data_IF_900948429217
#
_entry.id   IF_900948429217
#
_cell.length_a   1.000
_cell.length_b   1.000
_cell.length_c   1.000
_cell.angle_alpha   90.00
_cell.angle_beta   90.00
_cell.angle_gamma   90.00
#
_symmetry.space_group_name_H-M   'P 1'
#
loop_
_entity.id
_entity.type
_entity.pdbx_description
1 polymer ?
#
# COMPACT_ATOMS: atom_id res chain seq x y z
N UNK A 1 8.66 2.65 7.28
CA UNK A 1 9.67 3.65 7.06
C UNK A 1 11.05 3.07 6.72
N UNK A 2 11.87 3.28 5.60
CA UNK A 2 13.52 2.73 5.15
C UNK A 2 14.25 4.02 4.83
N UNK A 3 15.28 3.88 5.19
CA UNK A 3 16.27 4.53 4.99
C UNK A 3 17.89 4.30 5.61
N UNK A 4 18.82 5.28 5.31
CA UNK A 4 19.93 4.69 5.59
C UNK A 4 20.37 5.54 7.10
N UNK A 5 21.75 4.53 8.27
CA UNK A 5 21.64 5.92 9.20
C UNK A 5 21.73 7.31 8.93
N UNK A 6 20.85 7.61 10.37
CA UNK A 6 21.20 9.26 10.51
C UNK A 6 19.73 9.98 9.47
N UNK A 7 19.30 9.05 8.40
CA UNK A 7 17.89 9.76 7.46
C UNK A 7 17.24 10.80 8.05
N UNK A 8 17.24 10.56 9.61
CA UNK A 8 15.97 10.73 10.20
C UNK A 8 14.58 10.41 10.60
N UNK A 9 14.71 8.78 10.45
CA UNK A 9 13.44 8.30 10.42
C UNK A 9 13.13 8.46 11.55
N UNK A 10 13.52 8.14 12.87
CA UNK A 10 12.67 8.71 14.34
C UNK A 10 12.21 9.76 14.33
N UNK A 11 13.10 10.75 13.98
CA UNK A 11 12.68 12.25 14.15
C UNK A 11 11.21 12.29 13.12
N UNK A 12 10.98 11.58 12.20
CA UNK A 12 9.91 11.56 10.77
C UNK A 12 8.71 10.60 12.00
N UNK A 13 9.10 9.70 12.50
CA UNK A 13 8.16 9.11 13.35
C UNK A 13 6.97 9.58 14.60
N UNK A 14 8.15 10.28 15.13
CA UNK A 14 7.89 11.07 16.25
C UNK A 14 6.74 12.40 15.62
N UNK A 15 7.11 13.09 14.95
CA UNK A 15 6.46 14.10 14.29
C UNK A 15 5.10 13.31 13.24
N UNK A 16 4.63 12.13 12.90
CA UNK A 16 4.00 11.14 12.26
C UNK A 16 2.64 10.93 13.51
N UNK A 17 3.33 10.11 14.64
CA UNK A 17 2.58 9.56 15.66
C UNK A 17 2.27 10.18 16.54
N UNK A 18 3.34 11.14 17.28
CA UNK A 18 3.74 12.08 18.58
C UNK A 18 3.93 11.39 19.14
N UNK A 19 4.67 10.23 19.08
CA UNK A 19 5.32 9.43 20.09
C UNK A 19 6.64 9.64 20.52
N UNK A 20 6.77 9.89 21.81
CA UNK A 20 8.41 10.18 21.97
C UNK A 20 9.13 8.17 22.31
N UNK A 21 10.15 8.64 21.73
CA UNK A 21 10.68 6.98 21.74
C UNK A 21 12.23 8.00 22.50
N UNK A 22 12.76 6.86 23.30
CA UNK A 22 14.63 7.77 23.72
C UNK A 22 15.34 7.92 22.36
N UNK A 23 16.44 8.88 22.04
CA UNK A 23 16.70 9.44 21.46
C UNK A 23 17.98 8.18 21.23
N UNK A 24 18.19 7.04 20.51
CA UNK A 24 19.08 6.65 19.96
C UNK A 24 18.21 5.42 18.82
N UNK A 25 19.43 4.94 18.04
CA UNK A 25 19.25 3.70 16.53
C UNK A 25 17.88 2.59 17.14
N UNK A 26 16.75 3.13 16.78
CA UNK A 26 15.99 1.49 17.69
C UNK A 26 16.51 0.20 16.49
N UNK A 27 17.25 -0.58 17.78
CA UNK A 27 17.52 -1.82 16.88
C UNK A 27 16.48 -2.81 16.70
N UNK A 28 15.28 -2.30 17.19
CA UNK A 28 13.59 -3.09 16.84
C UNK A 28 12.88 -2.38 15.84
N UNK A 29 12.06 -2.77 15.18
CA UNK A 29 11.14 -2.05 14.68
C UNK A 29 10.30 -1.66 15.59
N UNK A 30 9.76 -0.35 15.73
CA UNK A 30 8.72 -0.08 16.76
C UNK A 30 7.72 0.92 16.47
N UNK A 31 6.21 0.59 16.86
CA UNK A 31 5.19 0.20 15.38
C UNK A 31 4.78 2.22 16.45
N UNK A 32 3.70 2.94 15.84
CA UNK A 32 2.94 3.89 16.55
C UNK A 32 1.38 4.04 15.34
N UNK A 33 0.75 5.11 15.88
CA UNK A 33 -0.19 5.35 14.94
C UNK A 33 0.00 6.63 14.27
N UNK A 34 -0.62 6.74 13.08
CA UNK A 34 -0.93 7.97 12.27
C UNK A 34 -2.46 8.09 12.44
N UNK A 35 -3.54 9.16 13.05
CA UNK A 35 -4.48 9.23 12.72
C UNK A 35 -4.76 10.31 11.52
N UNK A 36 -5.68 9.58 10.46
CA UNK A 36 -6.23 10.47 9.55
C UNK A 36 -7.60 10.32 8.48
N UNK A 37 -8.20 11.69 9.35
CA UNK A 37 -9.86 11.50 8.79
C UNK A 37 -10.84 10.53 9.42
N UNK A 38 -10.27 9.78 10.40
CA UNK A 38 -11.37 8.70 10.91
C UNK A 38 -10.29 7.14 10.25
N UNK A 39 -9.53 7.37 9.93
CA UNK A 39 -8.42 6.10 9.57
C UNK A 39 -7.18 6.50 10.67
N UNK A 40 -7.07 4.73 10.56
CA UNK A 40 -5.46 4.93 11.20
C UNK A 40 -4.32 4.19 10.89
N UNK A 41 -3.27 4.75 10.60
CA UNK A 41 -2.51 4.07 9.96
C UNK A 41 -1.18 3.71 10.79
N UNK A 42 -0.87 2.30 11.12
CA UNK A 42 0.17 1.93 11.60
C UNK A 42 1.66 2.09 11.13
N UNK A 43 1.78 3.08 11.23
CA UNK A 43 3.63 3.53 11.13
C UNK A 43 4.78 2.93 11.92
N UNK A 44 6.09 2.39 10.81
CA UNK A 44 6.52 1.39 12.05
C UNK A 44 8.59 1.88 11.84
N UNK A 45 8.50 2.50 12.81
CA UNK A 45 9.98 3.00 12.72
C UNK A 45 10.70 1.63 12.87
N UNK A 46 11.91 1.92 11.79
CA UNK A 46 12.59 0.63 11.55
C UNK A 46 14.19 0.53 12.07
N UNK A 47 14.67 -0.13 12.31
CA UNK A 47 16.38 -0.30 12.05
C UNK A 47 17.29 0.67 10.87
N UNK A 48 18.42 1.16 10.60
CA UNK A 48 18.50 1.65 9.63
C UNK A 48 19.44 0.35 8.98
N UNK A 49 19.61 0.67 7.39
CA UNK A 49 20.07 -0.01 6.58
C UNK A 49 21.28 0.03 6.67
N UNK A 50 22.18 -1.20 7.04
CA UNK A 50 23.51 -0.73 7.33
C UNK A 50 24.43 -1.59 6.36
N UNK A 51 24.02 -2.45 5.95
CA UNK A 51 24.19 -3.74 4.93
C UNK A 51 23.49 -4.16 4.33
N UNK A 52 23.53 -5.01 2.98
CA UNK A 52 22.65 -5.78 2.27
C UNK A 52 22.47 -6.79 2.89
N UNK A 53 23.45 -7.49 3.75
CA UNK A 53 23.38 -8.91 4.27
C UNK A 53 22.70 -9.01 5.70
N UNK A 54 22.14 -7.60 6.14
CA UNK A 54 21.33 -7.35 7.45
C UNK A 54 20.66 -7.37 7.39
N UNK A 55 19.80 -6.70 5.53
CA UNK A 55 18.59 -6.47 5.34
C UNK A 55 17.20 -7.40 5.48
N UNK A 56 17.73 -8.77 4.85
CA UNK A 56 16.79 -9.76 5.04
C UNK A 56 15.19 -9.18 6.06
N UNK A 57 15.57 -9.30 7.60
CA UNK A 57 14.42 -9.19 8.21
C UNK A 57 13.34 -7.67 7.87
N UNK A 58 14.54 -6.62 7.95
CA UNK A 58 13.70 -5.65 7.09
C UNK A 58 12.68 -5.62 5.83
N UNK A 59 13.92 -6.30 4.87
CA UNK A 59 12.54 -6.40 3.66
C UNK A 59 11.40 -7.00 3.70
N UNK A 60 11.81 -8.09 4.59
CA UNK A 60 10.31 -8.83 4.66
C UNK A 60 9.23 -8.23 5.87
N UNK A 61 9.83 -7.26 6.36
CA UNK A 61 9.17 -6.24 7.31
C UNK A 61 7.98 -5.33 5.62
N UNK A 62 9.34 -4.99 4.95
CA UNK A 62 9.13 -3.95 3.96
C UNK A 62 8.05 -4.31 3.17
N UNK A 63 8.12 -5.74 2.93
CA UNK A 63 6.98 -6.44 1.69
C UNK A 63 5.75 -6.66 2.62
N UNK A 64 5.43 -6.77 3.85
CA UNK A 64 4.31 -7.09 4.66
C UNK A 64 3.25 -5.60 5.10
N UNK A 65 3.95 -4.71 4.50
CA UNK A 65 3.83 -3.00 4.67
C UNK A 65 2.98 -3.21 3.19
N UNK A 66 1.50 -2.53 3.64
CA UNK A 66 0.81 -2.00 2.65
C UNK A 66 1.46 -0.58 1.81
N UNK A 67 2.45 0.31 2.71
CA UNK A 67 3.05 1.26 1.53
C UNK A 67 4.17 1.27 2.30
N UNK A 68 4.59 2.33 1.75
CA UNK A 68 6.78 2.46 2.11
C UNK A 68 6.94 4.08 2.80
N UNK A 69 7.66 4.53 3.25
CA UNK A 69 7.94 6.08 3.16
C UNK A 69 9.69 5.49 3.16
N UNK A 70 10.66 6.12 2.35
CA UNK A 70 11.49 6.39 2.26
C UNK A 70 12.22 7.47 2.50
N UNK A 71 13.43 7.37 3.58
CA UNK A 71 13.32 8.33 4.23
C UNK A 71 15.36 8.97 3.71
N UNK A 72 15.30 10.35 3.23
CA UNK A 72 16.64 10.52 2.19
C UNK A 72 16.67 11.88 3.08
N UNK A 73 18.12 11.53 3.44
CA UNK A 73 19.04 12.61 4.06
C UNK A 73 19.57 13.94 3.40
N UNK A 74 18.76 15.15 3.05
CA UNK A 74 19.15 16.09 1.94
C UNK A 74 20.71 16.45 2.24
N UNK A 75 21.34 16.32 3.20
CA UNK A 75 22.80 16.31 3.46
C UNK A 75 23.65 15.72 2.73
N UNK A 76 23.06 14.67 2.22
CA UNK A 76 24.25 13.94 1.48
C UNK A 76 23.55 13.96 0.19
N UNK A 77 24.16 12.95 -0.74
CA UNK A 77 24.01 12.68 -1.90
C UNK A 77 22.66 12.21 -1.87
N UNK A 78 21.58 12.74 -2.48
CA UNK A 78 19.90 12.52 -2.20
C UNK A 78 20.01 10.85 -3.67
N UNK A 79 20.25 11.21 -4.85
CA UNK A 79 20.18 10.68 -5.52
C UNK A 79 21.37 9.42 -5.16
N UNK A 80 22.09 8.89 -4.88
CA UNK A 80 23.22 7.62 -4.75
C UNK A 80 21.50 7.35 -3.57
N UNK A 81 21.10 8.00 -2.13
CA UNK A 81 20.37 7.25 -1.18
C UNK A 81 19.37 6.64 -1.65
N UNK A 82 18.47 7.58 -2.51
CA UNK A 82 17.14 6.57 -3.11
C UNK A 82 17.43 5.55 -3.98
N UNK A 83 18.65 5.67 -5.41
CA UNK A 83 18.79 4.70 -6.03
C UNK A 83 19.12 3.46 -5.17
N UNK A 84 20.20 3.55 -4.21
CA UNK A 84 20.74 2.46 -3.43
C UNK A 84 19.35 1.38 -2.60
N UNK A 85 18.07 2.33 -2.07
CA UNK A 85 16.94 2.34 -1.47
C UNK A 85 16.46 1.34 -2.50
N UNK A 86 16.06 1.77 -4.05
CA UNK A 86 14.97 1.28 -5.01
C UNK A 86 15.93 -0.02 -5.37
N UNK A 87 17.39 -0.37 -5.52
CA UNK A 87 18.03 -1.45 -5.54
C UNK A 87 17.62 -2.45 -4.58
N UNK A 88 17.72 -2.04 -3.33
CA UNK A 88 17.47 -2.60 -2.44
C UNK A 88 16.46 -3.65 -2.22
N UNK A 89 15.07 -2.82 -2.64
CA UNK A 89 13.95 -3.10 -2.88
C UNK A 89 13.93 -4.18 -3.97
N UNK A 90 14.37 -3.80 -4.83
CA UNK A 90 14.23 -4.50 -6.18
C UNK A 90 14.74 -6.10 -6.26
N UNK A 91 16.13 -5.83 -5.67
CA UNK A 91 16.58 -7.17 -5.18
C UNK A 91 15.96 -8.01 -4.21
N UNK A 92 15.02 -7.32 -3.72
CA UNK A 92 13.78 -8.37 -2.63
C UNK A 92 12.62 -8.34 -3.16
N UNK A 93 12.61 -8.07 -4.60
CA UNK A 93 11.41 -8.19 -5.23
C UNK A 93 10.41 -7.67 -5.02
N UNK A 94 9.97 -6.20 -4.24
CA UNK A 94 9.49 -5.16 -4.07
C UNK A 94 9.71 -3.91 -4.82
N UNK A 95 8.59 -3.77 -5.43
CA UNK A 95 8.71 -2.66 -6.94
C UNK A 95 7.65 -1.68 -6.03
N UNK A 96 8.26 -0.01 -5.86
CA UNK A 96 7.12 0.87 -5.75
C UNK A 96 6.67 1.79 -6.98
N UNK A 97 6.77 0.91 -8.28
CA UNK A 97 6.27 1.32 -9.44
C UNK A 97 5.44 0.46 -9.57
N UNK A 98 3.78 1.39 -9.51
CA UNK A 98 2.72 0.44 -10.04
C UNK A 98 3.03 -0.12 -11.35
N UNK A 99 2.19 -1.59 -10.66
CA UNK A 99 2.55 -2.78 -12.39
C UNK A 99 1.27 -2.31 -13.47
N UNK A 100 1.54 -2.64 -14.45
CA UNK A 100 0.32 -2.26 -15.62
C UNK A 100 -0.36 -3.78 -15.21
N UNK A 101 -0.35 -4.88 -14.71
CA UNK A 101 -0.66 -6.05 -14.69
C UNK A 101 0.06 -6.41 -13.35
N UNK A 102 -1.05 -7.41 -12.53
CA UNK A 102 -0.16 -8.14 -11.48
C UNK A 102 -1.29 -9.75 -12.11
N UNK A 103 0.41 -10.51 -11.85
CA UNK A 103 -0.05 -12.16 -12.06
C UNK A 103 0.16 -12.81 -11.04
N UNK A 104 -0.72 -13.59 -10.60
CA UNK A 104 -0.42 -14.60 -9.34
C UNK A 104 -0.82 -16.18 -10.43
N UNK A 105 0.36 -16.83 -9.89
CA UNK A 105 0.44 -18.15 -11.00
C UNK A 105 0.31 -19.49 -9.48
N UNK A 106 -0.88 -19.99 -9.34
CA UNK A 106 -0.94 -20.70 -8.56
C UNK A 106 -1.02 -22.54 -9.11
N UNK A 107 0.23 -23.26 -8.82
CA UNK A 107 0.56 -24.32 -9.39
C UNK A 107 -0.45 -25.45 -8.57
N UNK A 108 -0.49 -26.38 -9.73
CA UNK A 108 -1.56 -27.46 -9.16
C UNK A 108 -1.09 -28.80 -9.50
N UNK A 109 -1.68 -30.00 -8.79
CA UNK A 109 -1.14 -31.27 -9.24
C UNK A 109 -2.12 -31.81 -10.57
N UNK A 110 -2.94 -31.46 -11.26
CA UNK A 110 -3.47 -31.52 -11.89
C UNK A 110 -4.41 -30.68 -12.65
N UNK A 111 -5.65 -31.15 -13.87
CA UNK A 111 -6.18 -29.87 -14.36
C UNK A 111 -5.46 -29.02 -15.63
N UNK A 112 -4.46 -29.50 -16.00
CA UNK A 112 -3.46 -28.41 -17.48
C UNK A 112 -3.66 -26.88 -16.93
N UNK A 113 -3.41 -25.88 -17.53
CA UNK A 113 -3.58 -24.76 -17.44
C UNK A 113 -4.65 -23.79 -17.77
N UNK A 114 -5.03 -22.90 -16.83
CA UNK A 114 -6.44 -21.82 -16.77
C UNK A 114 -5.39 -20.56 -16.47
N UNK A 115 -6.27 -19.61 -17.02
CA UNK A 115 -6.05 -18.52 -17.11
C UNK A 115 -7.21 -17.57 -17.29
N UNK A 116 -7.24 -16.66 -16.07
CA UNK A 116 -8.56 -16.01 -15.81
C UNK A 116 -7.77 -14.43 -15.86
N UNK A 117 -8.39 -13.66 -17.09
CA UNK A 117 -7.81 -12.28 -16.95
C UNK A 117 -7.58 -12.23 -18.25
N UNK A 118 -6.87 -11.08 -19.08
CA UNK A 118 -6.53 -10.17 -20.22
C UNK A 118 -5.30 -9.94 -20.27
N UNK A 119 -4.90 -10.82 -21.75
CA UNK A 119 -3.11 -10.82 -21.99
C UNK A 119 -3.24 -10.10 -23.04
N UNK A 120 -1.94 -9.11 -23.66
CA UNK A 120 -1.97 -8.36 -24.52
C UNK A 120 -0.67 -9.12 -25.03
N UNK A 121 -0.50 -8.81 -26.69
CA UNK A 121 0.22 -8.99 -27.63
C UNK A 121 0.95 -10.87 -27.71
N UNK A 122 -0.15 -11.73 -26.64
CA UNK A 122 0.22 -13.16 -26.66
C UNK A 122 -1.48 -14.26 -26.21
N UNK A 123 -0.99 -15.03 -26.46
CA UNK A 123 -2.56 -15.75 -26.79
C UNK A 123 -2.24 -16.97 -25.15
N UNK A 124 -3.50 -17.67 -25.23
CA UNK A 124 -3.03 -18.46 -24.26
C UNK A 124 -2.74 -19.62 -24.32
N UNK A 125 -2.45 -20.20 -25.87
CA UNK A 125 -0.94 -21.20 -25.99
C UNK A 125 0.82 -20.62 -25.63
N UNK A 126 0.47 -19.76 -25.94
CA UNK A 126 2.07 -19.16 -25.76
C UNK A 126 2.26 -18.95 -24.09
N UNK A 127 1.38 -18.82 -23.37
CA UNK A 127 1.61 -18.42 -21.79
C UNK A 127 1.44 -20.24 -21.28
N UNK A 128 0.95 -21.32 -22.26
CA UNK A 128 1.02 -22.81 -21.68
C UNK A 128 2.13 -23.20 -22.26
N UNK A 129 2.72 -22.42 -23.41
CA UNK A 129 4.26 -22.83 -23.72
C UNK A 129 5.21 -22.20 -22.67
N UNK A 130 4.97 -21.29 -22.70
CA UNK A 130 5.88 -20.70 -21.74
C UNK A 130 5.54 -21.63 -20.10
N UNK A 131 5.00 -21.81 -19.27
CA UNK A 131 4.79 -22.68 -18.08
C UNK A 131 5.36 -23.39 -18.40
N UNK A 132 5.73 -24.56 -19.55
CA UNK A 132 6.05 -25.55 -19.94
C UNK A 132 7.87 -26.06 -20.00
N UNK A 133 8.14 -24.73 -20.39
CA UNK A 133 9.27 -24.16 -20.32
C UNK A 133 10.02 -24.12 -19.28
N UNK A 134 9.32 -24.20 -17.86
CA UNK A 134 9.76 -23.93 -16.74
C UNK A 134 9.23 -24.95 -15.72
N UNK A 135 8.86 -26.35 -16.20
CA UNK A 135 7.87 -27.63 -15.89
C UNK A 135 6.62 -27.67 -15.26
N UNK A 136 6.01 -25.90 -15.78
CA UNK A 136 4.65 -25.67 -15.10
C UNK A 136 3.74 -26.56 -15.86
N UNK A 137 3.06 -27.71 -15.51
CA UNK A 137 2.38 -28.32 -16.54
C UNK A 137 0.47 -28.05 -16.05
N UNK A 138 0.46 -27.55 -15.01
CA UNK A 138 -0.99 -27.52 -14.33
C UNK A 138 -0.95 -26.45 -13.20
N UNK A 139 -1.52 -25.28 -13.72
CA UNK A 139 -1.58 -24.01 -12.82
C UNK A 139 -2.92 -23.36 -13.11
N UNK A 140 -3.17 -22.39 -12.54
CA UNK A 140 -4.41 -21.35 -12.60
C UNK A 140 -3.10 -20.04 -12.33
N UNK A 141 -3.58 -19.00 -14.09
CA UNK A 141 -2.78 -18.02 -13.68
C UNK A 141 -3.93 -16.76 -13.88
N UNK A 142 -3.91 -15.90 -12.24
CA UNK A 142 -4.79 -14.93 -12.50
C UNK A 142 -4.22 -13.39 -12.83
N UNK A 143 -4.96 -12.72 -13.40
CA UNK A 143 -4.18 -11.62 -14.19
C UNK A 143 -5.43 -10.49 -13.55
N UNK A 144 -4.62 -9.85 -12.91
CA UNK A 144 -5.04 -8.18 -13.07
C UNK A 144 -4.81 -7.39 -13.77
N UNK A 145 -5.60 -6.56 -14.65
CA UNK A 145 -4.91 -5.50 -15.56
C UNK A 145 -4.65 -6.67 -16.69
N UNK A 146 -3.93 -6.05 -17.62
CA UNK A 146 -3.82 -6.60 -18.87
C UNK A 146 -1.75 -7.02 -18.80
N UNK A 147 -1.58 -8.60 -18.94
CA UNK A 147 -0.61 -8.77 -19.10
C UNK A 147 -0.05 -9.01 -20.09
N UNK A 148 1.64 -8.86 -20.65
CA UNK A 148 2.27 -9.29 -21.05
C UNK A 148 2.92 -10.75 -20.87
N UNK A 149 3.46 -11.61 -21.68
CA UNK A 149 4.59 -13.08 -21.56
C UNK A 149 5.97 -12.63 -20.65
N UNK A 150 6.18 -11.54 -20.70
CA UNK A 150 7.44 -10.84 -19.91
C UNK A 150 6.35 -10.74 -18.29
N UNK A 151 5.22 -10.20 -17.92
CA UNK A 151 4.87 -10.25 -16.37
C UNK A 151 4.36 -11.61 -16.08
N UNK A 152 4.02 -12.39 -17.01
CA UNK A 152 3.65 -14.26 -16.63
C UNK A 152 5.40 -14.15 -16.18
N UNK A 153 6.07 -14.49 -17.33
CA UNK A 153 7.10 -15.08 -16.74
C UNK A 153 8.29 -14.36 -15.43
N UNK A 154 8.00 -13.18 -15.26
CA UNK A 154 8.51 -12.58 -13.98
C UNK A 154 7.46 -13.30 -12.73
N UNK A 155 6.30 -13.61 -12.94
CA UNK A 155 5.51 -14.42 -12.07
C UNK A 155 6.01 -15.52 -12.02
N UNK A 156 6.15 -16.39 -12.42
CA UNK A 156 7.16 -17.85 -12.34
C UNK A 156 8.34 -17.85 -11.28
N UNK A 157 8.90 -17.21 -11.35
CA UNK A 157 10.33 -16.68 -10.53
C UNK A 157 10.26 -16.28 -9.18
N UNK A 158 8.52 -15.70 -9.18
CA UNK A 158 8.17 -15.28 -7.99
C UNK A 158 7.36 -13.79 -8.10
N UNK A 159 5.74 -13.06 -7.97
CA UNK A 159 5.59 -11.87 -8.00
C UNK A 159 6.23 -10.80 -7.19
N UNK A 160 6.39 -10.07 -7.44
CA UNK A 160 6.58 -8.53 -7.25
C UNK A 160 5.50 -8.31 -6.36
N UNK A 161 5.96 -7.83 -5.28
CA UNK A 161 5.24 -6.78 -4.02
C UNK A 161 5.00 -5.56 -4.42
N UNK A 162 3.88 -4.91 -5.16
CA UNK A 162 3.63 -3.42 -5.14
C UNK A 162 3.44 -3.11 -3.53
N UNK A 163 4.76 -1.83 -3.52
CA UNK A 163 3.93 -0.99 -2.23
C UNK A 163 4.35 0.61 -2.81
N UNK A 164 3.03 1.48 -2.73
CA UNK A 164 2.68 2.52 -3.07
C UNK A 164 4.31 2.88 -2.05
N UNK A 165 4.88 4.03 -2.19
CA UNK A 165 5.76 4.53 -1.49
C UNK A 165 5.93 6.57 -1.89
N UNK A 166 6.31 6.64 -0.84
CA UNK A 166 6.50 8.43 -0.45
C UNK A 166 8.42 8.76 -0.20
N UNK A 167 8.79 9.99 -0.80
CA UNK A 167 10.17 10.10 -0.37
C UNK A 167 10.19 11.07 0.53
N UNK A 168 10.60 11.14 1.64
CA UNK A 168 10.60 11.88 3.05
C UNK A 168 12.11 12.71 2.73
N UNK A 169 12.37 14.04 2.24
CA UNK A 169 13.49 14.19 1.84
C UNK A 169 13.84 15.29 3.47
N UNK A 170 14.72 14.65 4.61
CA UNK A 170 14.95 15.46 5.34
C UNK A 170 15.97 16.13 5.74
N UNK A 171 15.90 16.84 6.75
CA UNK A 171 16.95 17.95 7.78
C UNK A 171 17.24 18.98 6.41
N UNK A 172 15.93 19.40 5.87
CA UNK A 172 15.91 20.20 4.57
C UNK A 172 16.38 21.88 5.46
N UNK A 173 16.46 21.65 6.43
CA UNK A 173 16.54 23.46 7.22
C UNK A 173 18.05 23.45 7.57
N UNK A 174 18.77 22.44 7.18
CA UNK A 174 20.28 22.28 7.07
C UNK A 174 20.73 23.01 5.99
N UNK A 175 19.82 23.25 4.99
CA UNK A 175 20.02 23.74 3.59
C UNK A 175 20.00 25.22 3.28
N UNK A 176 20.46 25.82 2.59
CA UNK A 176 19.80 27.31 2.15
C UNK A 176 19.06 26.90 0.79
N UNK A 177 17.84 27.81 0.81
CA UNK A 177 16.44 27.92 0.14
C UNK A 177 17.25 27.72 -1.84
N UNK A 178 17.83 28.10 -2.24
CA UNK A 178 18.46 27.72 -3.31
C UNK A 178 18.66 26.39 -4.02
N UNK A 179 19.39 25.78 -3.34
CA UNK A 179 20.07 24.50 -3.39
C UNK A 179 18.85 23.58 -2.92
N UNK A 180 18.42 23.76 -2.02
CA UNK A 180 16.83 22.82 -2.03
C UNK A 180 16.15 22.61 -2.89
N UNK A 181 15.69 23.73 -3.59
CA UNK A 181 14.77 24.20 -4.55
C UNK A 181 15.12 23.46 -5.73
N UNK A 182 16.15 23.66 -6.03
CA UNK A 182 17.29 22.76 -6.96
C UNK A 182 17.51 21.62 -6.83
N UNK A 183 17.50 21.05 -5.62
CA UNK A 183 17.81 19.69 -5.53
C UNK A 183 16.21 18.85 -5.29
N UNK A 184 14.96 19.39 -5.21
CA UNK A 184 13.85 19.18 -4.77
C UNK A 184 13.44 18.80 -5.91
N UNK A 185 13.63 19.79 -7.07
CA UNK A 185 12.91 19.47 -8.73
C UNK A 185 13.92 18.52 -9.38
N UNK A 186 15.32 18.17 -8.91
CA UNK A 186 15.89 17.55 -9.95
C UNK A 186 15.36 15.97 -9.45
N UNK A 187 15.10 15.93 -8.35
CA UNK A 187 14.46 15.03 -7.73
C UNK A 187 13.28 14.35 -8.02
N UNK A 188 12.36 15.09 -8.11
CA UNK A 188 10.81 15.19 -8.77
C UNK A 188 11.20 14.42 -9.96
N UNK A 189 11.92 14.96 -10.65
CA UNK A 189 12.53 14.81 -12.48
C UNK A 189 12.97 13.35 -12.71
N UNK A 190 13.64 13.29 -11.39
CA UNK A 190 14.50 11.34 -11.33
C UNK A 190 13.15 10.15 -11.03
N UNK A 191 12.38 10.61 -10.70
CA UNK A 191 11.37 9.97 -9.72
C UNK A 191 10.11 10.13 -10.12
N UNK A 192 9.38 8.72 -10.34
CA UNK A 192 7.39 8.92 -10.46
C UNK A 192 7.26 9.42 -8.95
N UNK A 193 7.78 9.01 -7.81
CA UNK A 193 7.50 8.95 -6.69
C UNK A 193 7.08 10.35 -6.01
N UNK A 194 6.01 10.77 -5.29
CA UNK A 194 6.06 12.30 -4.59
C UNK A 194 7.48 12.07 -3.63
N UNK A 195 7.72 13.26 -3.61
CA UNK A 195 8.94 13.57 -2.93
C UNK A 195 8.11 15.16 -1.40
N UNK A 196 8.06 15.10 -0.24
CA UNK A 196 7.75 15.62 0.38
C UNK A 196 9.14 16.04 1.61
N UNK A 197 9.08 17.49 1.71
CA UNK A 197 9.96 18.35 2.34
C UNK A 197 9.80 17.54 4.37
N UNK A 198 11.00 17.53 4.62
CA UNK A 198 10.81 17.41 6.78
C UNK A 198 12.06 18.18 6.95
N UNK A 199 11.45 19.02 8.22
CA UNK A 199 12.55 19.33 9.17
C UNK A 199 11.49 18.89 10.55
N UNK A 200 13.25 18.32 11.03
CA UNK A 200 12.49 17.61 12.36
C UNK A 200 12.29 19.21 13.60
N UNK A 201 12.56 20.58 13.04
CA UNK A 201 12.38 21.45 14.12
C UNK A 201 11.12 22.01 13.84
N UNK A 202 9.92 21.70 12.73
CA UNK A 202 9.33 22.11 12.75
C UNK A 202 7.94 20.62 12.65
N UNK A 203 7.41 20.16 12.83
CA UNK A 203 6.72 18.92 12.61
C UNK A 203 5.40 19.54 12.01
N UNK A 204 4.86 20.61 12.66
CA UNK A 204 3.29 21.18 11.95
C UNK A 204 3.48 21.73 10.31
N UNK A 205 4.63 21.91 9.86
CA UNK A 205 5.19 21.67 7.94
C UNK A 205 4.51 20.69 7.39
N UNK A 206 4.61 19.03 8.26
CA UNK A 206 4.62 17.85 7.31
C UNK A 206 3.36 17.86 6.59
N UNK A 207 3.08 17.68 5.73
CA UNK A 207 1.88 17.81 5.10
C UNK A 207 1.19 15.92 5.18
N UNK A 208 0.64 15.92 6.21
CA UNK A 208 0.31 14.34 6.29
C UNK A 208 -1.49 14.01 5.63
N UNK A 209 -1.51 15.39 5.14
CA UNK A 209 -2.80 15.33 4.38
C UNK A 209 -2.61 14.77 3.21
N UNK A 210 -1.51 15.22 2.55
CA UNK A 210 -1.08 14.08 0.91
C UNK A 210 -0.23 13.61 1.21
N UNK A 211 0.61 13.03 2.10
CA UNK A 211 1.24 11.63 1.97
C UNK A 211 0.37 10.72 2.27
N UNK A 212 -0.86 10.92 3.30
CA UNK A 212 -2.03 9.48 3.68
C UNK A 212 -3.15 9.81 2.86
N UNK A 213 -3.51 10.98 1.99
CA UNK A 213 -4.34 10.68 1.03
C UNK A 213 -3.88 10.05 -0.48
N UNK A 214 -2.80 10.32 -0.77
CA UNK A 214 -1.82 9.50 -1.80
C UNK A 214 -1.61 8.09 -1.60
N UNK A 215 -1.40 7.88 -0.32
CA UNK A 215 -0.98 6.24 0.30
C UNK A 215 -2.55 5.32 0.34
N UNK A 216 -3.46 5.96 0.64
CA UNK A 216 -4.78 5.88 0.45
C UNK A 216 -5.46 5.54 -0.86
N UNK A 217 -5.02 6.16 -1.71
CA UNK A 217 -5.54 6.53 -3.08
C UNK A 217 -4.66 4.82 -4.28
N UNK A 218 -3.62 5.09 -3.61
CA UNK A 218 -3.07 3.91 -4.44
C UNK A 218 -2.95 2.76 -4.35
N UNK A 219 -3.22 2.64 -2.67
CA UNK A 219 -4.17 1.25 -1.99
C UNK A 219 -5.46 0.87 -2.51
N UNK A 220 -5.81 1.71 -3.42
CA UNK A 220 -6.85 1.72 -3.84
C UNK A 220 -8.56 1.41 -2.83
N UNK A 221 -8.29 2.09 -1.71
CA UNK A 221 -8.99 2.37 -0.51
C UNK A 221 -10.30 3.02 -0.85
N UNK A 222 -11.12 2.54 0.19
CA UNK A 222 -13.02 3.43 -0.08
C UNK A 222 -12.80 3.37 1.71
N UNK A 223 -13.89 4.11 2.22
CA UNK A 223 -14.23 4.66 3.62
C UNK A 223 -15.74 4.02 3.49
N UNK A 224 -16.12 3.09 4.14
CA UNK A 224 -17.55 2.79 4.48
C UNK A 224 -17.75 2.99 6.18
N UNK A 225 -19.35 3.48 6.27
CA UNK A 225 -19.63 4.07 7.65
C UNK A 225 -20.79 2.91 8.50
N UNK A 226 -20.73 2.69 9.13
CA UNK A 226 -21.79 1.57 9.68
C UNK A 226 -22.93 2.24 9.97
N UNK A 227 -23.82 2.09 10.30
CA UNK A 227 -24.95 2.88 11.29
C UNK A 227 -25.81 1.89 11.91
N UNK A 228 -25.28 2.26 13.42
CA UNK A 228 -26.07 0.93 14.54
C UNK A 228 -27.69 0.95 14.13
N UNK A 229 -28.09 -0.28 14.00
CA UNK A 229 -29.28 -1.10 13.56
C UNK A 229 -30.54 0.02 14.92
N UNK A 230 -29.93 -0.15 15.82
CA UNK A 230 -30.85 0.22 17.28
C UNK A 230 -30.94 1.52 17.64
N UNK A 231 -29.78 2.16 17.60
CA UNK A 231 -29.97 3.83 17.94
C UNK A 231 -29.97 4.75 16.33
N UNK A 232 -30.08 4.45 15.22
CA UNK A 232 -29.75 4.55 14.13
C UNK A 232 -28.36 5.91 14.05
N UNK A 233 -27.39 5.83 14.72
CA UNK A 233 -26.18 6.48 14.99
C UNK A 233 -25.58 5.78 13.89
N UNK A 234 -24.72 6.21 13.24
CA UNK A 234 -23.37 6.51 12.32
C UNK A 234 -22.25 6.51 12.93
N UNK A 235 -21.16 5.06 12.86
CA UNK A 235 -20.32 5.04 13.32
C UNK A 235 -18.93 6.37 12.69
N UNK A 236 -18.43 7.16 13.79
CA UNK A 236 -17.41 8.21 13.33
C UNK A 236 -16.35 7.47 12.48
N UNK A 237 -15.81 6.47 12.96
CA UNK A 237 -14.81 5.91 12.41
C UNK A 237 -15.38 4.61 11.33
N UNK A 238 -14.85 5.05 10.00
CA UNK A 238 -15.41 4.25 9.05
C UNK A 238 -14.26 2.63 9.30
N UNK A 239 -15.10 1.83 8.32
CA UNK A 239 -14.43 0.97 8.02
C UNK A 239 -13.93 1.03 6.84
N UNK A 240 -11.80 0.80 6.06
CA UNK A 240 -12.03 0.71 5.45
C UNK A 240 -11.51 -0.35 4.60
N UNK A 241 -11.88 -0.21 3.42
CA UNK A 241 -11.56 -1.54 2.61
C UNK A 241 -11.62 -1.28 1.07
N UNK A 242 -10.81 -2.43 0.21
CA UNK A 242 -10.72 -2.25 -0.75
C UNK A 242 -11.79 -1.42 -1.63
N UNK A 243 -11.43 -1.28 -3.13
CA UNK A 243 -12.48 -0.64 -4.07
C UNK A 243 -13.06 -1.89 -4.91
N UNK A 244 -14.43 -1.69 -4.75
CA UNK A 244 -15.16 -3.19 -5.55
C UNK A 244 -15.38 -3.88 -4.41
N UNK A 245 -15.00 -4.20 -3.25
CA UNK A 245 -15.56 -4.55 -2.46
C UNK A 245 -17.19 -4.80 -2.07
N UNK A 246 -17.58 -5.92 -1.58
CA UNK A 246 -19.73 -6.07 -1.60
C UNK A 246 -19.66 -6.30 0.30
N UNK A 247 -20.73 -5.54 -0.20
CA UNK A 247 -21.54 -6.16 1.38
C UNK A 247 -21.09 -7.25 2.09
N UNK A 248 -21.00 -8.02 1.75
CA UNK A 248 -20.81 -9.32 2.51
C UNK A 248 -18.55 -8.77 3.13
N UNK A 249 -18.09 -8.22 2.21
CA UNK A 249 -16.51 -8.27 2.80
C UNK A 249 -16.59 -7.37 4.34
N UNK A 250 -17.20 -6.03 4.26
CA UNK A 250 -17.91 -5.77 5.27
C UNK A 250 -18.62 -6.31 6.64
N UNK A 251 -19.57 -7.26 5.96
CA UNK A 251 -19.96 -7.96 7.02
C UNK A 251 -18.83 -8.99 7.61
N UNK A 252 -18.02 -9.56 7.18
CA UNK A 252 -17.07 -10.21 7.43
C UNK A 252 -16.08 -9.60 8.32
N UNK A 253 -15.65 -8.62 8.22
CA UNK A 253 -14.67 -7.34 8.80
C UNK A 253 -14.95 -7.27 9.89
N UNK A 254 -16.36 -6.96 10.41
CA UNK A 254 -17.18 -6.85 11.35
C UNK A 254 -17.07 -8.08 12.28
N UNK A 255 -17.97 -8.84 11.83
CA UNK A 255 -18.14 -9.93 12.96
C UNK A 255 -18.29 -10.92 12.12
N UNK A 256 -17.50 -12.24 12.47
CA UNK A 256 -18.18 -13.33 11.67
C UNK A 256 -19.71 -14.00 11.50
N UNK A 257 -20.54 -13.16 12.93
CA UNK A 257 -21.92 -13.94 12.76
C UNK A 257 -22.76 -12.63 11.93
N UNK A 258 -22.24 -11.64 11.58
CA UNK A 258 -22.98 -11.00 10.36
C UNK A 258 -22.74 -11.50 8.93
N UNK A 259 -21.84 -12.24 8.78
CA UNK A 259 -21.21 -13.19 7.86
C UNK A 259 -22.15 -14.14 7.41
N UNK A 260 -22.44 -14.88 8.22
CA UNK A 260 -22.43 -16.45 8.59
C UNK A 260 -24.40 -16.14 8.43
N UNK A 261 -24.65 -15.37 9.02
CA UNK A 261 -26.27 -14.81 9.32
C UNK A 261 -27.00 -14.16 8.34
N UNK A 262 -26.12 -13.33 7.44
CA UNK A 262 -26.66 -12.18 6.66
C UNK A 262 -27.74 -12.71 5.96
N UNK A 263 -28.65 -11.93 6.24
CA UNK A 263 -29.89 -11.56 5.26
C UNK A 263 -30.02 -10.83 4.63
N UNK A 264 -30.08 -9.55 4.68
CA UNK A 264 -29.75 -7.87 4.23
C UNK A 264 -29.04 -7.08 4.57
N UNK A 265 -28.85 -5.39 3.58
CA UNK A 265 -28.19 -4.59 4.17
C UNK A 265 -28.95 -3.42 3.90
N UNK A 266 -29.18 -2.36 4.38
CA UNK A 266 -29.41 -1.39 3.85
C UNK A 266 -27.94 -0.18 3.61
N UNK A 267 -28.05 0.65 2.74
CA UNK A 267 -27.57 1.77 2.36
C UNK A 267 -27.97 3.31 2.11
N UNK A 268 -27.41 4.17 2.74
CA UNK A 268 -27.44 5.23 2.25
C UNK A 268 -26.62 5.64 1.79
N UNK A 269 -26.92 6.50 0.77
CA UNK A 269 -25.94 7.09 -0.35
C UNK A 269 -26.28 8.10 -1.53
N UNK A 270 -25.67 9.32 -1.72
CA UNK A 270 -26.18 9.86 -3.00
C UNK A 270 -25.95 9.76 -4.02
N UNK A 271 -25.20 8.54 -4.45
CA UNK A 271 -25.32 8.01 -5.88
C UNK A 271 -26.69 7.05 -5.93
N UNK A 272 -27.43 6.87 -4.80
CA UNK A 272 -28.73 6.04 -4.92
C UNK A 272 -30.01 6.72 -5.66
N UNK A 273 -30.41 6.01 -5.97
CA UNK A 273 -31.86 6.79 -6.51
C UNK A 273 -33.06 7.30 -5.60
N UNK A 274 -32.66 5.90 -4.87
CA UNK A 274 -33.60 5.74 -3.15
C UNK A 274 -32.59 5.00 -2.52
N UNK A 275 -32.89 6.60 -1.20
CA UNK A 275 -31.68 6.21 0.21
C UNK A 275 -32.80 6.20 1.16
N UNK A 276 -32.74 5.41 1.96
CA UNK A 276 -32.21 4.47 2.02
C UNK A 276 -32.71 2.87 1.45
N UNK A 277 -31.64 2.36 0.42
CA UNK A 277 -31.93 0.97 -0.43
C UNK A 277 -31.50 0.15 -0.04
N UNK A 278 -32.63 -1.09 0.69
CA UNK A 278 -32.16 -2.74 0.35
C UNK A 278 -31.69 -3.52 -0.65
N UNK A 279 -30.34 -3.96 -0.36
CA UNK A 279 -29.46 -4.80 -0.92
C UNK A 279 -28.61 -5.58 -0.60
N UNK A 280 -28.87 -6.92 -1.43
CA UNK A 280 -28.34 -8.17 -1.21
C UNK A 280 -26.48 -8.31 -0.88
N UNK A 281 -25.82 -9.47 -0.59
CA UNK A 281 -24.66 -9.37 0.26
C UNK A 281 -23.85 -8.80 -1.24
N UNK A 282 -23.87 -9.37 -2.35
CA UNK A 282 -23.02 -9.23 -3.64
C UNK A 282 -23.12 -7.49 -4.14
N UNK A 283 -23.83 -6.62 -3.57
CA UNK A 283 -23.93 -5.22 -3.56
C UNK A 283 -22.63 -4.39 -3.78
N UNK A 284 -22.42 -3.34 -4.59
CA UNK A 284 -21.02 -3.50 -4.42
C UNK A 284 -21.07 -1.76 -3.63
N UNK A 285 -19.96 -1.97 -2.81
CA UNK A 285 -19.70 -0.61 -2.52
C UNK A 285 -18.59 0.85 -2.42
N UNK A 286 -19.08 2.04 -2.60
CA UNK A 286 -18.54 3.04 -2.86
C UNK A 286 -18.20 3.70 -1.73
N UNK A 287 -16.68 4.99 -1.99
CA UNK A 287 -16.97 5.55 -0.73
C UNK A 287 -17.74 6.68 -0.41
N UNK A 288 -17.91 6.50 0.87
CA UNK A 288 -18.72 7.54 1.84
C UNK A 288 -20.07 6.30 2.06
N UNK A 289 -20.09 5.22 1.37
CA UNK A 289 -21.63 4.67 1.94
C UNK A 289 -21.48 4.87 3.22
N UNK A 290 -23.01 4.76 3.61
CA UNK A 290 -23.88 4.33 4.74
C UNK A 290 -23.83 2.99 5.15
N UNK A 291 -23.98 1.83 5.48
CA UNK A 291 -24.63 0.75 5.91
C UNK A 291 -24.53 -0.21 7.14
N UNK A 292 -26.09 -0.48 6.91
CA UNK A 292 -26.65 -0.91 7.76
C UNK A 292 -26.95 -2.53 7.91
N UNK A 293 -26.17 -3.67 8.65
CA UNK A 293 -25.82 -5.24 8.04
C UNK A 293 -27.46 -5.43 9.13
N UNK A 294 -28.39 -6.32 8.45
CA UNK A 294 -29.26 -6.98 9.12
C UNK A 294 -29.11 -8.56 9.03
N UNK A 295 -28.64 -9.12 10.30
CA UNK A 295 -28.23 -10.80 10.22
C UNK A 295 -28.91 -11.51 10.92
#
# INVERSE_FOLDING_TARGET
>A
MLGFPGSGKTSLFRCLTGKEEPPGASRKPAPGILAWNGVYFQVVDTPPILSESSSGKLMALARNADALILTIDSTMDVYLQLDSLLKLLDDNRITVEKPKAIVEIEKRATGGVTIIGDLINATTQDVISLLREYNIYHAIVRIQGKATLDDIEEAIFGSYAYKPAVVMLTKVDLLDGNTLKSMAEKLMESTSLPVHLFTSTQCSSLRVEEIASYIFKELDLIKVYTRNPKTGEVEKRPIVIKRGAKVIDVARKIHSDLYKNFKYARIWSPRLVFSPQKVGRDFQLEDGDIIEIVA
#
